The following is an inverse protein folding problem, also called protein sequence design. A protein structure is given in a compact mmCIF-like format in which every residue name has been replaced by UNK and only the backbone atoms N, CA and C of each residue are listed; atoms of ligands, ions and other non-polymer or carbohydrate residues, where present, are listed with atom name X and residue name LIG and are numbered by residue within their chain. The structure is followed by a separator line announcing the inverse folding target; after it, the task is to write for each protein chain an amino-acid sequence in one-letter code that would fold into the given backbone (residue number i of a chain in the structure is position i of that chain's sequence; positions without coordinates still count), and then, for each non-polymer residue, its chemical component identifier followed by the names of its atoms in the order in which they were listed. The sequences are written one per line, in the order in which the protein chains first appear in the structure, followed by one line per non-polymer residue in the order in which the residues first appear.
data_IF_688874206834
#
_entry.id   IF_688874206834
#
_cell.length_a   1.000
_cell.length_b   1.000
_cell.length_c   1.000
_cell.angle_alpha   90.00
_cell.angle_beta   90.00
_cell.angle_gamma   90.00
#
_symmetry.space_group_name_H-M   'P 1'
#
loop_
_entity.id
_entity.type
_entity.pdbx_description
1 polymer ?
#
# COMPACT_ATOMS: atom_id res chain seq x y z
N UNK A 1 -7.56 -34.84 24.48
CA UNK A 1 -7.41 -33.15 24.26
C UNK A 1 -6.60 -33.51 23.07
N UNK A 2 -7.88 -32.37 22.33
CA UNK A 2 -7.04 -32.09 20.81
C UNK A 2 -7.54 -30.46 20.63
N UNK A 3 -6.35 -29.78 21.17
CA UNK A 3 -6.56 -28.78 21.38
C UNK A 3 -6.25 -28.00 19.65
N UNK A 4 -7.59 -27.55 19.44
CA UNK A 4 -7.46 -26.78 18.09
C UNK A 4 -7.15 -25.24 18.58
N UNK A 5 -5.68 -24.79 18.14
CA UNK A 5 -5.10 -23.72 18.47
C UNK A 5 -5.45 -22.79 17.11
N UNK A 6 -6.60 -22.03 17.59
CA UNK A 6 -6.97 -20.83 16.66
C UNK A 6 -5.94 -19.91 17.19
N UNK A 7 -5.19 -19.45 16.15
CA UNK A 7 -4.15 -18.08 15.99
C UNK A 7 -4.38 -17.09 16.32
N UNK A 8 -3.63 -15.77 16.71
CA UNK A 8 -4.73 -14.76 16.63
C UNK A 8 -4.93 -14.23 15.47
N UNK A 9 -4.28 -14.72 14.60
CA UNK A 9 -4.24 -14.33 12.79
C UNK A 9 -5.86 -15.08 12.46
N UNK A 10 -6.52 -16.06 13.00
CA UNK A 10 -7.98 -16.33 12.48
C UNK A 10 -8.82 -15.74 12.74
N UNK A 11 -8.62 -15.02 14.25
CA UNK A 11 -9.86 -14.09 14.77
C UNK A 11 -10.31 -12.73 13.92
N UNK A 12 -8.59 -12.38 13.47
CA UNK A 12 -9.36 -11.20 12.35
C UNK A 12 -9.89 -11.24 10.69
N UNK A 13 -9.85 -12.86 10.57
CA UNK A 13 -10.60 -12.93 9.26
C UNK A 13 -11.96 -12.97 9.51
N UNK A 14 -12.20 -13.66 10.62
CA UNK A 14 -13.93 -13.96 10.29
C UNK A 14 -14.76 -12.80 11.38
N UNK A 15 -14.41 -11.54 11.24
CA UNK A 15 -15.15 -10.37 11.49
C UNK A 15 -15.79 -9.70 10.22
N UNK A 16 -15.49 -9.78 9.01
CA UNK A 16 -15.30 -9.57 7.36
C UNK A 16 -16.26 -9.98 6.57
N UNK A 17 -16.88 -11.31 6.75
CA UNK A 17 -17.38 -11.87 5.74
C UNK A 17 -18.39 -11.68 5.77
N UNK A 18 -18.87 -10.50 5.10
CA UNK A 18 -20.28 -9.91 4.87
C UNK A 18 -20.15 -8.93 3.46
N UNK A 19 -20.94 -9.23 2.50
CA UNK A 19 -21.08 -8.56 1.48
C UNK A 19 -21.88 -8.00 1.03
N UNK A 20 -22.06 -6.30 1.43
CA UNK A 20 -23.19 -5.67 1.57
C UNK A 20 -23.40 -5.59 0.13
N UNK A 21 -24.57 -5.94 -0.57
CA UNK A 21 -24.84 -5.69 -1.84
C UNK A 21 -25.79 -4.60 -2.00
N UNK A 22 -25.33 -3.59 -2.98
CA UNK A 22 -26.27 -2.33 -3.30
C UNK A 22 -26.79 -2.38 -4.82
N UNK A 23 -27.86 -1.82 -4.85
CA UNK A 23 -27.86 -1.65 -6.37
C UNK A 23 -27.87 -0.01 -6.89
N UNK A 24 -27.32 0.50 -7.81
CA UNK A 24 -26.80 1.94 -8.07
C UNK A 24 -27.03 1.81 -9.34
N UNK A 25 -26.97 3.37 -9.79
CA UNK A 25 -27.33 3.55 -11.49
C UNK A 25 -26.09 4.12 -11.74
N UNK A 26 -25.73 4.09 -13.40
CA UNK A 26 -24.60 4.35 -13.13
C UNK A 26 -24.85 6.03 -14.12
N UNK A 27 -23.98 6.69 -13.66
CA UNK A 27 -24.38 8.33 -14.12
C UNK A 27 -24.07 8.51 -15.53
N UNK A 28 -24.14 9.69 -15.90
CA UNK A 28 -23.14 10.35 -16.98
C UNK A 28 -22.51 11.54 -16.46
N UNK A 29 -20.99 11.45 -16.53
CA UNK A 29 -20.09 12.60 -16.25
C UNK A 29 -19.38 13.04 -17.19
N UNK A 30 -19.46 13.90 -17.89
CA UNK A 30 -18.77 14.50 -19.58
C UNK A 30 -18.85 13.17 -20.47
N UNK A 31 -17.72 13.09 -20.62
CA UNK A 31 -17.86 11.72 -21.75
C UNK A 31 -16.82 10.64 -21.11
N UNK A 32 -17.56 10.64 -19.42
CA UNK A 32 -17.17 9.71 -18.45
C UNK A 32 -18.35 9.27 -18.24
N UNK A 33 -18.45 7.62 -17.69
CA UNK A 33 -19.48 7.33 -16.49
C UNK A 33 -19.10 7.31 -15.20
N UNK A 34 -19.94 7.07 -13.98
CA UNK A 34 -19.60 7.25 -12.52
C UNK A 34 -20.65 6.32 -11.95
N UNK A 35 -20.41 5.85 -10.60
CA UNK A 35 -21.12 5.12 -9.89
C UNK A 35 -21.12 5.77 -8.37
N UNK A 36 -22.62 6.36 -7.71
CA UNK A 36 -22.42 7.02 -6.45
C UNK A 36 -22.22 5.66 -5.26
N UNK A 37 -21.45 6.23 -4.78
CA UNK A 37 -21.20 5.12 -3.94
C UNK A 37 -21.58 5.99 -2.09
N UNK A 38 -22.60 5.51 -1.58
CA UNK A 38 -22.31 5.73 -0.04
C UNK A 38 -20.96 5.90 1.04
N UNK A 39 -21.24 7.58 1.26
CA UNK A 39 -20.30 8.14 2.11
C UNK A 39 -19.84 6.51 2.93
N UNK A 40 -20.96 5.85 3.72
CA UNK A 40 -20.82 5.30 4.80
C UNK A 40 -20.04 3.84 4.08
N UNK A 41 -19.93 3.21 3.09
CA UNK A 41 -18.89 2.68 2.38
C UNK A 41 -17.79 3.29 1.84
N UNK A 42 -17.58 4.20 1.87
CA UNK A 42 -15.85 4.80 1.64
C UNK A 42 -15.37 5.21 2.95
N UNK A 43 -16.00 5.38 3.57
CA UNK A 43 -15.74 5.42 5.43
C UNK A 43 -15.04 4.03 6.17
N UNK A 44 -15.62 3.31 5.42
CA UNK A 44 -15.73 1.58 6.34
C UNK A 44 -14.62 1.25 5.59
N UNK A 45 -14.18 1.36 4.28
CA UNK A 45 -13.15 0.34 3.75
C UNK A 45 -12.14 1.83 3.83
N UNK A 46 -12.04 3.09 4.37
CA UNK A 46 -11.01 4.08 4.47
C UNK A 46 -10.21 4.61 3.20
N UNK A 47 -11.39 4.68 2.19
CA UNK A 47 -11.07 5.57 0.78
C UNK A 47 -11.87 7.38 1.16
N UNK A 48 -10.49 7.92 0.94
CA UNK A 48 -10.62 9.78 0.98
C UNK A 48 -11.39 9.87 -0.72
N UNK A 49 -10.40 10.51 -1.46
CA UNK A 49 -10.38 11.12 -2.46
C UNK A 49 -9.71 10.34 -3.77
N UNK A 50 -8.80 9.26 -3.52
CA UNK A 50 -8.27 8.56 -4.79
C UNK A 50 -8.59 7.24 -4.26
N UNK A 51 -8.80 6.34 -5.66
CA UNK A 51 -8.86 4.86 -5.72
C UNK A 51 -8.00 4.24 -6.27
N UNK A 52 -7.35 3.07 -6.54
CA UNK A 52 -6.73 2.49 -7.76
C UNK A 52 -8.09 1.64 -8.34
N UNK A 53 -8.31 1.20 -9.62
CA UNK A 53 -9.24 0.75 -10.29
C UNK A 53 -8.69 -0.34 -11.09
N UNK A 54 -8.88 -1.37 -11.08
CA UNK A 54 -8.36 -2.85 -12.03
C UNK A 54 -9.68 -3.15 -12.05
N UNK A 55 -9.48 -3.69 -13.82
CA UNK A 55 -10.73 -4.40 -14.39
C UNK A 55 -10.36 -5.84 -14.44
N UNK A 56 -11.10 -6.89 -13.57
CA UNK A 56 -10.87 -8.35 -13.40
C UNK A 56 -12.00 -9.19 -13.72
N UNK A 57 -11.63 -9.58 -15.35
CA UNK A 57 -13.02 -10.38 -16.29
C UNK A 57 -13.99 -9.25 -16.17
N UNK A 58 -14.82 -9.94 -15.49
CA UNK A 58 -16.38 -9.33 -15.67
C UNK A 58 -17.07 -8.20 -14.47
N UNK A 59 -15.83 -7.79 -13.93
CA UNK A 59 -15.85 -6.92 -12.60
C UNK A 59 -14.37 -5.99 -12.70
N UNK A 60 -15.26 -4.68 -12.16
CA UNK A 60 -14.24 -3.99 -11.06
C UNK A 60 -13.80 -3.46 -9.93
N UNK A 61 -12.57 -4.20 -9.63
CA UNK A 61 -11.98 -3.48 -8.25
C UNK A 61 -11.50 -2.36 -7.49
N UNK A 62 -12.15 -1.96 -7.07
CA UNK A 62 -11.92 -0.62 -6.81
C UNK A 62 -10.98 -1.16 -5.00
N UNK A 63 -9.89 -0.50 -5.08
CA UNK A 63 -8.55 -0.30 -4.06
C UNK A 63 -8.56 1.06 -3.45
N UNK A 64 -8.59 0.94 -2.30
CA UNK A 64 -7.80 2.00 -1.79
C UNK A 64 -6.80 2.47 -2.23
N UNK A 65 -6.00 3.61 -2.55
CA UNK A 65 -5.02 4.18 -2.58
C UNK A 65 -3.87 4.06 -1.30
N UNK A 66 -2.85 2.93 -1.82
CA UNK A 66 -1.79 3.10 -0.36
C UNK A 66 -0.65 3.56 -1.27
N UNK A 67 -0.47 5.11 -0.70
CA UNK A 67 0.90 5.41 -1.14
C UNK A 67 2.16 4.33 -0.22
N UNK A 68 2.86 4.15 -0.70
CA UNK A 68 3.57 2.74 -0.05
C UNK A 68 4.84 3.46 0.22
N UNK A 69 4.93 5.17 0.14
CA UNK A 69 6.18 5.54 1.20
C UNK A 69 4.74 6.82 1.94
N UNK A 70 3.87 6.16 2.26
CA UNK A 70 3.22 7.48 3.21
C UNK A 70 3.82 7.20 4.50
N UNK A 71 4.07 8.49 5.18
CA UNK A 71 5.13 8.50 6.47
C UNK A 71 6.26 8.01 6.55
N UNK A 72 6.86 8.29 5.12
CA UNK A 72 8.62 7.66 4.99
C UNK A 72 9.20 9.39 5.66
N UNK A 73 8.23 10.60 4.76
CA UNK A 73 8.89 11.81 5.44
C UNK A 73 9.20 12.52 6.66
N UNK A 74 8.22 11.86 7.56
CA UNK A 74 7.77 11.91 9.12
C UNK A 74 8.53 10.74 9.50
N UNK A 75 8.85 9.68 8.92
CA UNK A 75 9.82 8.55 9.98
C UNK A 75 11.47 9.36 9.40
N UNK A 76 11.81 9.59 8.09
CA UNK A 76 12.80 10.29 8.20
C UNK A 76 13.35 11.40 8.76
N UNK A 77 12.47 12.43 9.17
CA UNK A 77 12.32 13.83 9.97
C UNK A 77 12.81 12.64 11.62
N UNK A 78 12.07 12.04 11.60
CA UNK A 78 12.22 11.41 13.23
C UNK A 78 13.53 10.33 13.16
N UNK A 79 14.32 10.11 12.41
CA UNK A 79 15.56 8.92 12.14
C UNK A 79 16.39 10.29 12.35
N UNK A 80 16.47 11.42 11.74
CA UNK A 80 17.40 12.76 11.67
C UNK A 80 17.39 13.35 12.72
N UNK A 81 16.42 14.05 13.31
CA UNK A 81 16.26 14.40 14.78
C UNK A 81 16.79 13.42 15.70
N UNK A 82 16.79 12.16 15.98
CA UNK A 82 17.69 11.07 16.39
C UNK A 82 19.23 10.39 16.24
N UNK A 83 19.79 11.14 15.08
CA UNK A 83 20.50 10.82 14.20
C UNK A 83 20.68 9.28 14.33
N UNK A 84 19.30 8.76 14.20
CA UNK A 84 19.48 7.53 13.48
C UNK A 84 20.11 7.19 12.24
N UNK A 85 20.05 8.30 11.28
CA UNK A 85 20.80 8.02 9.95
C UNK A 85 21.98 8.13 9.70
N UNK A 86 22.92 7.93 10.71
CA UNK A 86 24.43 7.77 10.48
C UNK A 86 24.67 6.26 9.79
N UNK A 87 25.80 6.27 8.74
CA UNK A 87 25.93 4.89 8.41
C UNK A 87 26.58 4.49 9.82
N UNK A 88 26.54 3.41 9.74
CA UNK A 88 26.50 2.36 11.00
C UNK A 88 28.22 1.76 10.43
N UNK A 89 28.40 1.70 9.48
CA UNK A 89 30.08 1.59 8.75
C UNK A 89 30.44 2.29 9.20
N UNK A 90 31.83 2.54 8.94
CA UNK A 90 32.75 3.37 8.86
C UNK A 90 33.31 3.99 8.09
N UNK A 91 34.15 4.86 7.55
CA UNK A 91 34.69 5.35 6.62
C UNK A 91 35.95 4.19 5.73
N UNK A 92 36.06 3.11 6.74
CA UNK A 92 36.90 2.13 6.58
C UNK A 92 36.32 0.94 5.54
N UNK A 93 34.78 0.78 5.37
CA UNK A 93 34.36 -0.10 4.59
C UNK A 93 33.68 0.61 3.93
N UNK A 94 33.77 1.36 3.01
CA UNK A 94 34.11 2.00 1.48
C UNK A 94 34.34 1.05 0.41
N UNK A 95 35.57 0.71 0.15
CA UNK A 95 35.71 -0.22 -0.12
C UNK A 95 35.80 -1.40 0.01
N UNK A 96 35.09 -2.25 0.28
CA UNK A 96 35.27 -3.56 0.47
C UNK A 96 35.42 -4.47 -0.54
N UNK A 97 35.42 -4.30 -1.70
CA UNK A 97 35.61 -5.22 -3.12
C UNK A 97 35.98 -4.28 -4.07
N UNK A 98 36.49 -5.25 -5.16
CA UNK A 98 37.02 -4.38 -6.64
C UNK A 98 35.87 -4.20 -7.40
N UNK A 99 34.66 -4.31 -7.25
CA UNK A 99 33.45 -4.15 -7.60
C UNK A 99 33.01 -2.44 -7.13
N UNK A 100 33.99 -1.96 -5.88
CA UNK A 100 33.41 -0.18 -5.37
C UNK A 100 33.96 0.73 -5.86
N UNK A 101 35.03 -0.16 -7.03
CA UNK A 101 36.06 1.04 -7.61
C UNK A 101 35.23 1.95 -8.58
N UNK A 102 34.64 0.78 -9.54
CA UNK A 102 34.65 1.19 -11.09
C UNK A 102 32.80 1.78 -10.91
N UNK A 103 32.63 2.84 -11.47
CA UNK A 103 30.84 3.33 -11.89
C UNK A 103 30.40 2.17 -12.56
N UNK A 104 28.87 1.82 -11.66
CA UNK A 104 28.12 1.36 -12.85
C UNK A 104 27.77 1.56 -13.63
N UNK A 105 28.29 1.35 -15.09
CA UNK A 105 27.40 2.06 -16.35
C UNK A 105 26.03 0.88 -16.84
N UNK A 106 24.94 1.49 -17.20
CA UNK A 106 24.35 0.37 -17.99
C UNK A 106 24.10 0.89 -19.38
N UNK A 107 24.25 -0.60 -20.24
CA UNK A 107 24.93 -0.16 -21.80
C UNK A 107 23.22 -0.16 -21.93
N UNK A 108 23.06 1.08 -22.87
CA UNK A 108 22.08 1.67 -23.26
C UNK A 108 21.97 0.71 -24.48
N UNK A 109 20.47 -0.51 -24.20
CA UNK A 109 20.16 -1.20 -25.86
C UNK A 109 19.08 -0.01 -26.20
#
# INVERSE_FOLDING_TARGET
MRGLGVTCLDIFELQYNYILAIKTNIIKIGNSRGIRLPKVILQQIGINDEVDLEVDRDRIVLKPVRHRRSGWREAFRKMAAKSDDRLLDGEETIFQSSWDEDEWTWENE
#
